data_IF_687861410204
#
_entry.id   IF_687861410204
#
_cell.length_a   1.000
_cell.length_b   1.000
_cell.length_c   1.000
_cell.angle_alpha   90.00
_cell.angle_beta   90.00
_cell.angle_gamma   90.00
#
_symmetry.space_group_name_H-M   'P 1'
#
loop_
_entity.id
_entity.type
_entity.pdbx_description
1 polymer ?
#
# COMPACT_ATOMS: atom_id res chain seq x y z
N UNK A 1 18.18 -26.32 14.51
CA UNK A 1 18.62 -24.83 14.47
C UNK A 1 17.64 -24.05 15.15
N UNK A 2 18.56 -23.75 16.13
CA UNK A 2 17.14 -22.41 16.71
C UNK A 2 16.87 -21.47 15.23
N UNK A 3 15.72 -20.88 15.05
CA UNK A 3 15.51 -20.00 14.44
C UNK A 3 16.39 -18.79 14.25
N UNK A 4 16.41 -18.19 13.39
CA UNK A 4 17.55 -16.90 13.04
C UNK A 4 16.73 -15.40 12.06
N UNK A 5 15.51 -15.68 12.19
CA UNK A 5 14.69 -14.56 11.13
C UNK A 5 13.39 -14.39 11.85
N UNK A 6 13.07 -13.39 11.26
CA UNK A 6 11.75 -12.76 11.58
C UNK A 6 10.38 -14.19 11.27
N UNK A 7 11.07 -14.31 9.54
CA UNK A 7 10.34 -15.13 8.73
C UNK A 7 10.21 -16.52 9.53
N UNK A 8 11.58 -17.37 9.56
CA UNK A 8 11.27 -18.33 10.64
C UNK A 8 10.63 -18.50 11.24
N UNK A 9 10.88 -17.59 12.15
CA UNK A 9 9.69 -17.86 13.54
C UNK A 9 8.26 -17.96 13.27
N UNK A 10 7.39 -16.76 12.33
CA UNK A 10 6.13 -16.88 11.82
C UNK A 10 6.20 -18.13 11.31
N UNK A 11 7.31 -18.65 10.36
CA UNK A 11 6.83 -20.09 9.98
C UNK A 11 6.90 -21.41 11.19
N UNK A 12 7.71 -20.90 11.72
CA UNK A 12 7.40 -22.05 13.10
C UNK A 12 6.11 -22.08 14.47
N UNK A 13 5.89 -20.67 14.15
CA UNK A 13 4.50 -20.61 14.50
C UNK A 13 3.42 -21.18 14.31
N UNK A 14 3.17 -20.94 12.91
CA UNK A 14 2.64 -21.16 12.08
C UNK A 14 2.40 -22.69 11.68
N UNK A 15 3.54 -23.77 11.92
CA UNK A 15 3.89 -24.73 11.79
C UNK A 15 3.13 -25.70 13.52
N UNK A 16 3.32 -24.70 14.27
CA UNK A 16 2.73 -25.01 15.38
C UNK A 16 1.36 -24.89 15.73
N UNK A 17 0.58 -24.13 15.15
CA UNK A 17 -0.75 -23.81 15.27
C UNK A 17 -1.35 -25.22 14.29
N UNK A 18 -0.71 -25.51 13.30
CA UNK A 18 -1.23 -26.56 12.31
C UNK A 18 -1.22 -27.65 12.82
N UNK A 19 0.00 -27.77 13.83
CA UNK A 19 -0.49 -29.41 14.80
C UNK A 19 -1.08 -29.39 16.59
N UNK A 20 -1.92 -28.08 16.43
CA UNK A 20 -2.74 -28.08 17.24
C UNK A 20 -1.67 -27.47 18.58
N UNK A 21 -0.67 -27.37 18.68
CA UNK A 21 0.11 -26.80 19.47
C UNK A 21 0.63 -25.72 19.97
N UNK A 22 0.81 -25.02 21.48
CA UNK A 22 1.25 -24.07 21.80
C UNK A 22 2.53 -23.27 20.98
N UNK A 23 2.12 -22.31 20.25
CA UNK A 23 3.11 -21.18 19.48
C UNK A 23 4.60 -20.88 20.13
N UNK A 24 5.82 -21.12 19.84
CA UNK A 24 6.83 -21.41 19.99
C UNK A 24 7.77 -19.91 20.35
N UNK A 25 7.36 -18.80 19.62
CA UNK A 25 7.51 -17.62 19.96
C UNK A 25 6.71 -16.38 19.69
N UNK A 26 7.04 -15.44 20.60
CA UNK A 26 6.37 -14.02 20.86
C UNK A 26 6.04 -13.37 19.63
N UNK A 27 5.89 -12.35 19.68
CA UNK A 27 5.88 -11.12 18.84
C UNK A 27 6.87 -10.18 19.18
N UNK A 28 7.42 -10.10 20.29
CA UNK A 28 8.68 -9.28 20.93
C UNK A 28 9.68 -10.27 20.39
N UNK A 29 10.32 -11.42 20.86
CA UNK A 29 11.31 -12.59 19.72
C UNK A 29 11.14 -12.13 18.18
N UNK A 30 9.74 -12.01 17.76
CA UNK A 30 9.84 -11.91 16.34
C UNK A 30 10.37 -10.36 15.98
N UNK A 31 10.17 -8.99 16.73
CA UNK A 31 10.28 -8.30 16.76
C UNK A 31 12.29 -7.84 17.14
N UNK A 32 13.05 -8.60 18.05
CA UNK A 32 13.88 -8.57 17.91
C UNK A 32 14.74 -9.73 16.67
N UNK A 33 14.30 -10.67 15.75
CA UNK A 33 14.59 -11.39 15.05
C UNK A 33 15.44 -10.58 13.86
N UNK A 34 16.00 -10.88 12.95
CA UNK A 34 17.25 -10.63 11.80
C UNK A 34 16.42 -10.77 10.75
N UNK A 35 16.13 -9.28 10.28
CA UNK A 35 14.93 -9.18 9.08
C UNK A 35 13.25 -8.81 9.22
N UNK A 36 13.41 -8.29 10.53
CA UNK A 36 12.04 -7.82 11.12
C UNK A 36 10.98 -6.87 10.35
N UNK A 37 11.30 -7.13 9.02
CA UNK A 37 11.04 -5.86 7.92
C UNK A 37 9.37 -5.27 7.72
N UNK A 38 9.00 -4.53 6.88
CA UNK A 38 7.30 -4.76 7.02
C UNK A 38 6.72 -5.64 6.43
N UNK A 39 7.27 -6.73 5.66
CA UNK A 39 6.96 -8.15 5.16
C UNK A 39 7.22 -8.89 5.96
N UNK A 40 7.64 -9.18 6.97
CA UNK A 40 7.97 -10.10 7.93
C UNK A 40 7.09 -9.36 9.28
N UNK A 41 6.45 -8.16 9.19
CA UNK A 41 5.17 -8.17 9.95
C UNK A 41 3.78 -8.11 9.36
N UNK A 42 4.13 -8.05 8.34
CA UNK A 42 2.20 -8.09 7.47
C UNK A 42 2.46 -9.54 7.23
N UNK A 43 3.48 -10.64 7.51
CA UNK A 43 3.66 -12.24 7.57
C UNK A 43 2.93 -12.55 8.80
N UNK A 44 3.40 -12.05 9.94
CA UNK A 44 2.87 -12.33 11.18
C UNK A 44 1.38 -11.83 11.24
N UNK A 45 0.87 -10.76 11.20
CA UNK A 45 0.05 -10.78 11.37
C UNK A 45 -1.07 -11.38 10.33
N UNK A 46 -0.97 -11.67 9.00
CA UNK A 46 -1.65 -12.37 8.11
C UNK A 46 -1.93 -13.85 8.79
N UNK A 47 -0.92 -14.75 8.90
CA UNK A 47 -0.71 -15.96 9.21
C UNK A 47 -0.97 -16.66 11.03
N UNK A 48 -0.84 -15.41 11.65
CA UNK A 48 -1.30 -15.53 12.94
C UNK A 48 -2.10 -15.10 13.84
N UNK A 49 -2.63 -14.66 12.69
CA UNK A 49 -4.36 -13.75 13.21
C UNK A 49 -4.90 -14.69 14.27
N UNK A 50 -5.19 -13.77 15.74
CA UNK A 50 -6.08 -13.96 16.96
C UNK A 50 -4.14 -14.29 18.21
N UNK A 51 -3.30 -14.36 17.48
CA UNK A 51 -2.23 -13.68 18.48
C UNK A 51 -2.13 -12.17 18.34
N UNK A 52 -0.80 -11.94 19.12
CA UNK A 52 -0.50 -10.36 19.24
C UNK A 52 -0.10 -9.84 18.07
N UNK A 53 -0.69 -9.20 17.79
CA UNK A 53 -0.67 -8.34 16.64
C UNK A 53 0.49 -7.23 16.27
N UNK A 54 1.27 -6.90 14.98
CA UNK A 54 1.47 -5.96 14.96
C UNK A 54 0.38 -4.46 14.50
N UNK A 55 0.11 -3.40 15.24
CA UNK A 55 0.21 -2.11 15.29
C UNK A 55 0.42 -1.63 13.56
N UNK A 56 -0.85 -0.25 13.62
CA UNK A 56 -0.80 0.16 12.10
C UNK A 56 0.70 0.88 12.69
N UNK A 57 1.11 2.11 13.50
CA UNK A 57 1.64 2.16 14.19
C UNK A 57 3.08 1.75 14.19
N UNK A 58 3.08 0.22 14.68
CA UNK A 58 4.38 -0.32 14.84
C UNK A 58 4.72 -0.63 13.13
N UNK A 59 4.01 -0.84 12.41
CA UNK A 59 4.40 -1.30 10.97
C UNK A 59 4.79 0.12 10.54
N UNK A 60 4.21 1.19 10.69
CA UNK A 60 4.65 2.50 9.82
C UNK A 60 6.10 3.25 10.49
N UNK A 61 6.54 2.71 11.34
CA UNK A 61 7.57 3.19 12.30
C UNK A 61 9.06 2.12 11.90
N UNK A 62 8.33 1.32 10.83
CA UNK A 62 9.39 -0.22 10.34
C UNK A 62 10.28 1.05 9.38
N UNK A 63 11.72 0.32 9.11
CA UNK A 63 12.61 1.48 8.17
C UNK A 63 11.95 -0.12 7.03
N UNK A 64 11.97 0.95 5.59
CA UNK A 64 11.85 -0.01 4.55
C UNK A 64 9.97 0.51 4.19
N UNK A 65 9.31 0.74 5.43
CA UNK A 65 7.81 1.14 5.27
C UNK A 65 7.29 1.88 3.91
N UNK A 66 7.12 1.85 2.40
CA UNK A 66 7.08 2.81 1.74
C UNK A 66 5.60 2.36 1.23
N UNK A 67 4.88 3.27 -0.19
CA UNK A 67 4.27 3.77 -0.62
C UNK A 67 3.26 2.35 -0.80
N UNK A 68 3.49 1.14 -1.25
CA UNK A 68 3.22 -0.20 -1.76
C UNK A 68 3.68 -0.78 -0.04
N UNK A 69 4.15 -0.80 0.74
CA UNK A 69 4.06 -1.79 2.20
C UNK A 69 2.13 -1.14 2.76
N UNK A 70 2.06 0.13 2.83
CA UNK A 70 0.87 0.56 2.84
C UNK A 70 -0.71 0.43 1.99
N UNK A 71 -0.38 -0.11 0.75
CA UNK A 71 -1.21 -0.34 0.12
C UNK A 71 -1.42 -1.86 0.40
N UNK A 72 -0.44 -2.84 0.14
CA UNK A 72 -0.31 -3.98 0.85
C UNK A 72 -0.97 -4.01 2.27
N UNK A 73 -0.73 -3.83 3.54
CA UNK A 73 -1.18 -3.79 4.68
C UNK A 73 -2.76 -3.86 4.55
N UNK A 74 -3.10 -2.46 3.64
CA UNK A 74 -4.66 -2.06 3.90
C UNK A 74 -5.59 -3.30 3.09
N UNK A 75 -4.67 -4.01 2.06
CA UNK A 75 -5.48 -4.94 0.84
C UNK A 75 -5.19 -6.40 1.96
N UNK A 76 -4.31 -6.78 2.68
CA UNK A 76 -4.17 -8.40 2.81
C UNK A 76 -4.70 -8.16 4.28
N UNK A 77 -4.56 -7.30 5.52
CA UNK A 77 -5.22 -6.93 6.20
C UNK A 77 -6.40 -6.38 6.73
N UNK A 78 -7.72 -6.77 6.57
CA UNK A 78 -9.18 -6.07 6.17
C UNK A 78 -9.27 -6.03 7.98
N UNK A 79 -9.04 -6.79 8.68
CA UNK A 79 -9.34 -6.79 9.99
C UNK A 79 -8.66 -5.92 10.81
N UNK A 80 -7.26 -5.43 10.46
CA UNK A 80 -6.09 -4.07 11.07
C UNK A 80 -6.60 -2.94 10.83
N UNK A 81 -6.06 -2.04 11.85
CA UNK A 81 -6.41 -0.50 11.65
C UNK A 81 -6.03 -0.22 10.21
N UNK A 82 -6.81 0.61 8.96
CA UNK A 82 -6.57 1.07 7.61
C UNK A 82 -5.97 2.27 8.10
N UNK A 83 -5.02 2.39 6.84
CA UNK A 83 -4.06 3.62 6.44
C UNK A 83 -5.55 4.52 5.76
N UNK A 84 -5.82 5.22 6.00
CA UNK A 84 -6.69 6.29 5.17
C UNK A 84 -5.52 7.33 4.17
N UNK A 85 -6.84 7.72 2.90
CA UNK A 85 -6.08 8.09 1.82
C UNK A 85 -5.29 9.46 2.17
N UNK A 86 -5.52 10.19 3.32
CA UNK A 86 -4.96 11.30 3.84
C UNK A 86 -3.62 10.83 4.54
N UNK A 87 -4.06 10.15 4.76
CA UNK A 87 -2.47 9.47 5.80
C UNK A 87 -1.13 9.02 4.84
N UNK A 88 -2.31 8.49 3.39
CA UNK A 88 -1.22 7.73 2.54
C UNK A 88 -0.46 9.00 1.52
N UNK A 89 -1.36 10.07 1.24
CA UNK A 89 -1.46 11.57 0.43
C UNK A 89 -0.14 12.40 1.17
N UNK A 90 -0.25 12.48 2.62
CA UNK A 90 0.61 13.19 3.45
C UNK A 90 1.88 12.61 3.68
N UNK A 91 2.18 11.52 4.04
CA UNK A 91 3.20 10.67 4.39
C UNK A 91 3.77 10.43 2.81
N UNK A 92 3.53 9.67 2.00
CA UNK A 92 4.32 9.37 0.27
C UNK A 92 3.68 10.21 -0.36
N UNK A 93 4.88 11.20 -1.01
CA UNK A 93 4.62 12.15 -2.61
C UNK A 93 4.03 11.02 -3.11
N UNK A 94 2.87 11.84 -3.64
CA UNK A 94 1.36 10.88 -4.16
C UNK A 94 1.51 10.94 -5.74
N UNK A 95 2.99 9.67 -6.89
CA UNK A 95 3.05 9.97 -8.13
C UNK A 95 1.58 9.63 -8.87
N UNK A 96 1.81 9.62 -9.70
CA UNK A 96 0.48 9.64 -11.16
C UNK A 96 0.76 7.79 -10.88
N UNK A 97 1.42 6.96 -10.36
CA UNK A 97 1.18 5.55 -10.13
C UNK A 97 0.54 4.99 -8.92
N UNK A 98 1.05 6.03 -7.86
CA UNK A 98 0.60 5.87 -6.74
C UNK A 98 -1.04 6.27 -6.67
N UNK A 99 -1.59 7.08 -7.25
CA UNK A 99 -3.12 7.43 -7.38
C UNK A 99 -3.63 6.26 -8.07
N UNK A 100 -2.88 5.52 -9.12
CA UNK A 100 -3.71 4.39 -9.62
C UNK A 100 -3.69 3.15 -8.62
N UNK A 101 -2.21 2.92 -8.14
CA UNK A 101 -2.02 1.92 -7.41
C UNK A 101 -3.10 1.80 -6.35
N UNK A 102 -3.48 2.70 -5.36
CA UNK A 102 -4.65 3.35 -4.33
C UNK A 102 -5.61 2.77 -5.13
N UNK A 103 -6.52 3.39 -5.99
CA UNK A 103 -7.54 3.17 -6.93
C UNK A 103 -8.07 1.58 -7.13
N UNK A 104 -7.13 1.36 -7.69
CA UNK A 104 -7.20 -0.34 -7.84
C UNK A 104 -6.88 -1.18 -6.89
N UNK A 105 -5.86 -0.76 -6.00
CA UNK A 105 -5.78 -2.19 -5.40
C UNK A 105 -6.47 -1.72 -4.05
N UNK A 106 -7.28 -1.03 -3.45
CA UNK A 106 -8.22 -0.91 -2.43
C UNK A 106 -9.66 -0.14 -2.98
N UNK A 107 -10.40 -0.91 -3.86
CA UNK A 107 -11.73 -0.85 -4.51
C UNK A 107 -12.70 -0.14 -3.47
N UNK A 108 -12.67 -0.52 -2.02
CA UNK A 108 -13.20 -0.04 -1.01
C UNK A 108 -13.25 0.76 0.27
N UNK A 109 -11.52 1.45 -0.50
CA UNK A 109 -10.87 2.74 0.80
C UNK A 109 -11.61 3.81 -0.46
N UNK A 110 -11.50 5.11 0.61
CA UNK A 110 -11.81 6.16 -0.36
C UNK A 110 -10.60 6.72 -1.48
N UNK A 111 -11.34 6.60 -2.75
CA UNK A 111 -10.51 6.52 -3.95
C UNK A 111 -10.01 8.13 -4.03
N UNK A 112 -8.93 8.29 -4.72
CA UNK A 112 -8.79 9.73 -5.13
C UNK A 112 -9.66 9.56 -6.35
N UNK A 113 -9.57 11.18 -6.57
CA UNK A 113 -10.53 11.35 -7.49
C UNK A 113 -9.91 12.12 -9.14
N UNK A 114 -10.88 12.01 -10.01
CA UNK A 114 -9.72 12.95 -11.27
C UNK A 114 -9.52 13.66 -11.25
N UNK A 115 -10.03 14.74 -10.56
CA UNK A 115 -9.70 16.50 -10.18
C UNK A 115 -8.34 16.27 -9.28
N UNK A 116 -8.77 15.47 -8.50
CA UNK A 116 -6.81 15.47 -7.31
C UNK A 116 -6.40 14.93 -8.53
N UNK A 117 -6.24 13.75 -9.06
CA UNK A 117 -5.33 13.63 -10.36
C UNK A 117 -4.11 14.49 -11.02
N UNK A 118 -5.74 15.09 -11.68
CA UNK A 118 -5.27 16.19 -12.54
C UNK A 118 -4.75 17.33 -12.03
N UNK A 119 -5.22 17.97 -10.88
CA UNK A 119 -4.00 18.58 -10.10
C UNK A 119 -3.04 18.88 -9.79
N UNK A 120 -2.44 17.60 -9.43
CA UNK A 120 -1.10 16.89 -8.87
C UNK A 120 -0.22 16.67 -10.00
N UNK A 121 -0.82 15.86 -11.29
CA UNK A 121 0.16 15.49 -12.33
C UNK A 121 0.64 16.46 -13.64
N UNK A 122 -0.59 17.14 -13.92
CA UNK A 122 -0.50 18.28 -14.91
C UNK A 122 -0.66 17.11 -15.89
N UNK A 123 -0.92 17.93 -17.05
CA UNK A 123 -1.54 17.50 -18.29
C UNK A 123 -0.70 16.28 -19.18
N UNK A 124 0.20 15.55 -18.90
CA UNK A 124 0.50 14.82 -19.81
C UNK A 124 -0.23 13.39 -20.28
N UNK A 125 -0.66 14.01 -21.42
CA UNK A 125 -1.03 12.85 -22.27
C UNK A 125 -0.96 11.36 -21.82
N UNK A 126 0.22 10.71 -21.27
CA UNK A 126 0.48 9.54 -20.98
C UNK A 126 -0.28 9.14 -19.13
N UNK A 127 -0.29 10.21 -18.69
CA UNK A 127 -1.16 10.09 -17.15
C UNK A 127 -2.12 9.93 -17.41
N UNK A 128 -3.04 10.89 -18.43
CA UNK A 128 -4.44 11.05 -18.39
C UNK A 128 -4.88 9.46 -18.53
N UNK A 129 -3.84 9.13 -20.10
CA UNK A 129 -4.22 7.69 -20.85
C UNK A 129 -4.51 6.57 -19.45
N UNK A 130 -3.25 7.02 -18.49
CA UNK A 130 -3.01 5.39 -17.99
C UNK A 130 -4.24 5.55 -16.58
N UNK A 131 -4.89 6.99 -16.35
CA UNK A 131 -5.90 6.66 -15.35
C UNK A 131 -6.65 6.06 -15.76
N UNK A 132 -7.21 6.45 -17.51
CA UNK A 132 -8.50 5.55 -18.13
C UNK A 132 -7.88 4.42 -18.24
N UNK A 133 -6.94 3.61 -18.47
CA UNK A 133 -6.58 2.31 -19.29
C UNK A 133 -6.63 1.79 -17.58
N UNK A 134 -6.34 2.10 -16.23
CA UNK A 134 -6.01 1.25 -14.93
C UNK A 134 -7.15 1.12 -14.16
N UNK A 135 -7.96 2.41 -14.39
CA UNK A 135 -9.36 2.53 -13.81
C UNK A 135 -10.67 2.74 -14.68
N UNK A 136 -10.87 1.52 -14.94
CA UNK A 136 -12.40 1.56 -16.18
C UNK A 136 -13.86 1.86 -15.34
N UNK A 137 -13.86 1.44 -13.88
CA UNK A 137 -14.93 2.31 -13.36
C UNK A 137 -14.58 3.29 -12.77
N UNK A 138 -13.68 4.52 -12.91
CA UNK A 138 -13.47 5.82 -12.21
C UNK A 138 -14.25 6.65 -13.67
N UNK A 139 -14.41 7.77 -12.94
CA UNK A 139 -14.47 9.19 -13.97
C UNK A 139 -13.32 9.20 -15.00
N UNK A 140 -13.89 8.63 -16.27
CA UNK A 140 -12.46 9.30 -16.86
C UNK A 140 -12.04 10.51 -17.77
N UNK A 141 -11.16 10.60 -18.57
CA UNK A 141 -11.00 11.47 -19.06
C UNK A 141 -11.13 11.37 -20.32
N UNK A 142 -11.74 12.21 -20.95
CA UNK A 142 -12.49 12.11 -22.80
C UNK A 142 -11.71 12.74 -23.28
N UNK A 143 -11.58 12.34 -24.50
CA UNK A 143 -10.54 13.03 -26.01
C UNK A 143 -10.68 14.23 -25.62
N UNK A 144 -11.63 15.40 -25.49
CA UNK A 144 -11.54 16.59 -25.62
C UNK A 144 -11.06 16.86 -24.54
N UNK A 145 -10.96 15.91 -23.01
CA UNK A 145 -10.35 16.51 -22.06
C UNK A 145 -8.63 16.81 -22.37
N UNK A 146 -8.67 15.83 -23.02
CA UNK A 146 -7.27 15.44 -23.19
C UNK A 146 -6.24 16.50 -23.94
N UNK A 147 -7.56 16.52 -25.19
CA UNK A 147 -6.87 17.68 -26.00
C UNK A 147 -6.69 18.90 -25.62
N UNK A 148 -7.67 19.44 -25.06
CA UNK A 148 -7.17 20.44 -24.72
C UNK A 148 -6.51 20.89 -23.41
N UNK A 149 -6.23 19.88 -22.25
CA UNK A 149 -5.01 19.75 -21.71
C UNK A 149 -3.54 19.98 -22.07
N UNK A 150 -3.57 18.71 -23.35
CA UNK A 150 -2.28 18.82 -24.11
C UNK A 150 -1.95 20.38 -24.22
N UNK A 151 -3.14 21.14 -25.16
CA UNK A 151 -2.93 22.33 -25.65
C UNK A 151 -2.41 23.49 -24.87
N UNK A 152 -2.75 23.35 -23.43
CA UNK A 152 -2.99 24.52 -22.24
C UNK A 152 -1.31 24.32 -21.84
N UNK A 153 -1.00 22.87 -21.37
CA UNK A 153 0.32 22.95 -21.62
C UNK A 153 1.90 22.96 -22.25
N UNK A 154 1.33 23.46 -23.50
CA UNK A 154 2.14 23.34 -25.39
C UNK A 154 2.25 24.92 -24.96
N UNK A 155 1.32 25.57 -24.41
CA UNK A 155 1.17 27.48 -24.60
C UNK A 155 1.51 28.17 -23.16
N UNK A 156 1.61 27.28 -22.40
CA UNK A 156 2.46 27.81 -21.04
C UNK A 156 4.06 27.36 -20.93
N UNK A 157 4.70 26.61 -21.96
CA UNK A 157 6.00 26.50 -22.23
C UNK A 157 6.16 27.45 -23.47
N UNK A 158 5.66 28.42 -24.07
CA UNK A 158 5.60 28.82 -25.42
C UNK A 158 5.96 30.80 -24.99
N UNK A 159 5.65 31.04 -23.53
CA UNK A 159 6.47 32.70 -23.16
C UNK A 159 6.91 32.40 -21.77
#
# INVERSE_FOLDING_TARGET
MKPQTAKQLTDANQKALKEGKPVPYTKQQHAAAKGCDPDAKRYWNFFLNGREAYTKKEYANTKGCDALAVIIWNRLLPDAEPFSKQEYSNTYGLSAKDFILWNECLPDAEPFTKQEYNITYGFSANNLTLWNECLPNAEPFTKGEINELIKANDNEHAT
#
